data_IF_676908947848
#
_entry.id   IF_676908947848
#
_cell.length_a   1.000
_cell.length_b   1.000
_cell.length_c   1.000
_cell.angle_alpha   90.00
_cell.angle_beta   90.00
_cell.angle_gamma   90.00
#
_symmetry.space_group_name_H-M   'P 1'
#
loop_
_entity.id
_entity.type
_entity.pdbx_description
1 polymer ?
#
# COMPACT_ATOMS: atom_id res chain seq x y z
N UNK A 1 -32.99 5.05 17.18
CA UNK A 1 -31.76 4.90 16.81
C UNK A 1 -31.40 3.88 15.62
N UNK A 2 -30.80 4.11 14.33
CA UNK A 2 -30.27 3.14 13.46
C UNK A 2 -29.29 2.33 13.90
N UNK A 3 -29.41 0.72 14.14
CA UNK A 3 -28.25 -0.33 14.39
C UNK A 3 -27.76 -0.13 12.75
N UNK A 4 -26.32 0.36 13.03
CA UNK A 4 -25.94 0.12 11.46
C UNK A 4 -25.24 -0.96 11.97
N UNK A 5 -25.91 -1.88 10.94
CA UNK A 5 -25.09 -3.02 10.36
C UNK A 5 -23.53 -3.38 10.16
N UNK A 6 -22.82 -3.87 11.09
CA UNK A 6 -21.61 -4.32 10.73
C UNK A 6 -21.54 -5.14 10.01
N UNK A 7 -20.74 -5.15 8.61
CA UNK A 7 -20.47 -6.11 7.32
C UNK A 7 -18.90 -6.82 7.75
N UNK A 8 -18.76 -7.89 7.92
CA UNK A 8 -16.99 -8.35 7.75
C UNK A 8 -16.97 -9.24 6.80
N UNK A 9 -15.85 -9.48 5.89
CA UNK A 9 -15.79 -10.20 4.59
C UNK A 9 -14.11 -10.00 4.87
N UNK A 10 -13.71 -11.91 4.75
CA UNK A 10 -12.52 -12.04 5.11
C UNK A 10 -12.46 -13.23 4.07
N UNK A 11 -11.15 -13.00 3.16
CA UNK A 11 -10.66 -13.42 1.88
C UNK A 11 -9.18 -13.27 1.53
N UNK A 12 -8.64 -14.50 1.65
CA UNK A 12 -7.15 -14.90 1.69
C UNK A 12 -5.96 -14.28 2.51
N UNK A 13 -6.54 -13.91 3.66
CA UNK A 13 -5.95 -13.25 4.31
C UNK A 13 -5.76 -11.69 4.60
N UNK A 14 -7.02 -11.37 3.94
CA UNK A 14 -7.59 -9.94 4.37
C UNK A 14 -8.84 -9.76 5.27
N UNK A 15 -9.20 -8.92 6.32
CA UNK A 15 -10.30 -8.90 6.94
C UNK A 15 -10.77 -7.55 6.62
N UNK A 16 -11.86 -7.50 5.67
CA UNK A 16 -12.20 -6.31 5.98
C UNK A 16 -13.58 -6.05 6.97
N UNK A 17 -13.85 -4.77 7.69
CA UNK A 17 -15.31 -4.42 8.49
C UNK A 17 -15.26 -3.21 8.13
N UNK A 18 -16.47 -3.00 7.81
CA UNK A 18 -17.37 -1.59 7.78
C UNK A 18 -18.34 -1.81 9.30
N UNK A 19 -18.57 -0.43 9.75
CA UNK A 19 -19.22 -0.40 11.04
C UNK A 19 -19.83 1.21 10.86
N UNK A 20 -19.91 0.63 9.15
CA UNK A 20 -21.25 2.52 9.12
C UNK A 20 -20.73 3.56 8.87
N UNK A 21 -19.73 4.24 9.23
CA UNK A 21 -18.95 4.89 9.38
C UNK A 21 -17.35 5.11 8.51
N UNK A 22 -16.79 4.08 8.87
CA UNK A 22 -14.97 3.63 8.67
C UNK A 22 -15.38 2.05 7.91
N UNK A 23 -14.38 2.23 7.37
CA UNK A 23 -13.80 0.96 6.87
C UNK A 23 -12.26 0.41 7.26
N UNK A 24 -12.27 -0.89 8.07
CA UNK A 24 -11.04 -1.30 8.48
C UNK A 24 -10.83 -2.28 7.93
N UNK A 25 -9.76 -2.27 7.34
CA UNK A 25 -8.64 -3.45 6.26
C UNK A 25 -7.64 -4.23 6.95
N UNK A 26 -7.36 -5.06 7.70
CA UNK A 26 -6.48 -5.73 8.20
C UNK A 26 -6.04 -6.95 7.43
N UNK A 27 -4.63 -6.87 7.05
CA UNK A 27 -4.01 -7.72 6.74
C UNK A 27 -3.33 -8.61 7.22
N UNK A 28 -3.30 -9.72 7.08
CA UNK A 28 -2.25 -10.99 7.75
C UNK A 28 -1.48 -11.60 6.54
N UNK A 29 -0.55 -10.91 7.07
CA UNK A 29 0.96 -11.55 5.98
C UNK A 29 1.63 -12.30 7.44
N UNK A 30 1.86 -14.11 6.69
CA UNK A 30 2.48 -14.90 7.75
C UNK A 30 3.98 -14.72 7.81
N UNK A 31 4.47 -14.63 8.81
CA UNK A 31 6.14 -14.08 8.92
C UNK A 31 6.78 -13.82 8.31
N UNK A 32 6.48 -12.57 7.89
CA UNK A 32 7.32 -11.29 7.49
C UNK A 32 7.63 -10.26 7.86
N UNK A 33 8.58 -9.96 8.67
CA UNK A 33 8.91 -8.66 9.73
C UNK A 33 8.47 -7.62 8.88
N UNK A 34 7.61 -6.33 9.68
CA UNK A 34 7.86 -5.28 9.17
C UNK A 34 8.35 -4.75 7.87
N UNK A 35 9.85 -4.88 8.17
CA UNK A 35 10.97 -4.59 7.66
C UNK A 35 10.94 -5.10 5.90
N UNK A 36 10.60 -6.52 6.03
CA UNK A 36 11.01 -7.05 4.71
C UNK A 36 9.37 -6.28 4.18
N UNK A 37 8.32 -6.34 4.47
CA UNK A 37 7.30 -5.91 3.99
C UNK A 37 7.29 -4.59 3.23
N UNK A 38 8.16 -3.44 4.01
CA UNK A 38 8.23 -2.09 3.59
C UNK A 38 9.68 -2.39 2.40
N UNK A 39 10.75 -3.05 2.25
CA UNK A 39 11.58 -3.09 1.39
C UNK A 39 10.89 -3.99 -0.07
N UNK A 40 9.30 -4.39 0.16
CA UNK A 40 9.23 -5.46 -1.13
C UNK A 40 7.97 -3.68 -1.30
N UNK A 41 7.67 -3.09 -1.18
CA UNK A 41 6.84 -1.75 -1.10
C UNK A 41 7.34 -0.64 -1.77
N UNK A 42 8.46 -0.47 -1.45
CA UNK A 42 9.25 0.25 -1.96
C UNK A 42 10.08 -0.33 -3.23
N UNK A 43 10.15 -1.62 -3.22
CA UNK A 43 10.34 -1.51 -5.01
C UNK A 43 9.56 -2.26 -5.51
N UNK A 44 7.71 -2.16 -5.57
CA UNK A 44 7.37 -1.89 -6.11
C UNK A 44 7.11 -0.75 -6.14
N UNK A 45 7.02 0.36 -5.37
CA UNK A 45 7.11 1.89 -5.77
C UNK A 45 8.00 2.17 -7.10
N UNK A 46 9.15 1.70 -6.50
CA UNK A 46 10.50 1.99 -7.49
C UNK A 46 10.39 1.85 -8.80
N UNK A 47 9.62 -0.17 -9.14
CA UNK A 47 9.37 -0.31 -10.32
C UNK A 47 8.28 0.67 -10.78
N UNK A 48 7.12 1.17 -10.16
CA UNK A 48 6.09 1.71 -10.96
C UNK A 48 6.41 2.94 -11.31
N UNK A 49 7.55 3.59 -10.45
CA UNK A 49 7.83 5.20 -10.63
C UNK A 49 9.26 4.99 -12.15
N UNK A 50 9.81 3.96 -11.97
CA UNK A 50 10.67 3.60 -13.31
C UNK A 50 10.26 2.96 -14.67
N UNK A 51 9.16 2.26 -14.57
CA UNK A 51 7.88 2.24 -15.70
C UNK A 51 7.28 3.54 -16.19
N UNK A 52 6.44 4.71 -15.66
CA UNK A 52 5.89 5.46 -15.49
C UNK A 52 7.53 6.62 -16.43
N UNK A 53 8.74 6.14 -15.67
CA UNK A 53 9.87 7.65 -16.23
C UNK A 53 9.86 6.78 -18.18
N UNK A 54 10.29 5.72 -18.07
CA UNK A 54 10.18 4.99 -19.21
C UNK A 54 9.50 5.41 -20.04
N UNK A 55 8.05 4.98 -20.51
CA UNK A 55 6.85 5.79 -20.97
C UNK A 55 6.62 6.99 -21.23
N UNK A 56 7.11 7.93 -20.24
CA UNK A 56 7.08 9.45 -20.29
C UNK A 56 8.54 10.39 -21.21
N UNK A 57 9.60 9.20 -21.56
CA UNK A 57 10.63 9.50 -22.21
C UNK A 57 10.75 9.08 -23.28
N UNK A 58 9.57 8.23 -23.73
CA UNK A 58 9.81 7.24 -24.72
C UNK A 58 9.00 7.84 -26.02
N UNK A 59 8.72 9.53 -26.29
CA UNK A 59 8.14 10.12 -27.12
C UNK A 59 8.79 10.19 -28.21
N UNK A 60 8.17 8.93 -29.27
CA UNK A 60 8.45 8.84 -30.78
C UNK A 60 6.74 8.28 -31.31
N UNK A 61 6.04 8.07 -30.56
CA UNK A 61 4.54 7.54 -30.86
C UNK A 61 3.63 7.56 -29.63
N UNK A 62 3.00 8.51 -30.47
CA UNK A 62 1.80 9.10 -28.82
C UNK A 62 0.59 8.29 -28.64
N UNK A 63 1.06 6.78 -28.14
CA UNK A 63 -0.04 6.14 -26.60
C UNK A 63 0.55 6.75 -25.50
N UNK A 64 0.11 8.41 -25.30
CA UNK A 64 0.18 9.31 -24.26
C UNK A 64 -0.72 8.31 -23.14
N UNK A 65 -0.13 7.82 -21.99
CA UNK A 65 -0.93 7.27 -21.34
C UNK A 65 -2.12 8.72 -20.60
N UNK A 66 -3.10 8.42 -20.97
CA UNK A 66 -4.32 9.14 -20.43
C UNK A 66 -4.34 9.60 -19.19
N UNK A 67 -4.91 10.92 -19.20
CA UNK A 67 -4.59 11.91 -17.97
C UNK A 67 -5.40 10.46 -16.80
N UNK A 68 -6.65 10.05 -16.79
CA UNK A 68 -7.04 9.26 -15.63
C UNK A 68 -5.86 8.09 -15.26
N UNK A 69 -4.89 7.54 -16.63
CA UNK A 69 -3.99 6.24 -16.16
C UNK A 69 -2.79 6.96 -15.47
N UNK A 70 -2.42 8.35 -15.29
CA UNK A 70 -1.39 9.11 -14.64
C UNK A 70 -2.34 9.35 -13.37
N UNK A 71 -3.41 9.31 -12.70
CA UNK A 71 -3.71 9.63 -11.61
C UNK A 71 -4.13 8.48 -10.79
N UNK A 72 -4.24 7.42 -11.68
CA UNK A 72 -4.99 6.34 -11.23
C UNK A 72 -3.14 5.23 -10.59
N UNK A 73 -2.18 5.91 -11.50
CA UNK A 73 -0.86 5.87 -11.35
C UNK A 73 -0.32 6.34 -10.16
N UNK A 74 -0.27 7.84 -10.36
CA UNK A 74 0.47 9.13 -8.86
C UNK A 74 -0.58 8.20 -7.85
N UNK A 75 -1.72 7.90 -8.04
CA UNK A 75 -2.75 7.57 -6.25
C UNK A 75 -1.79 6.23 -5.67
N UNK A 76 -1.52 5.13 -6.83
CA UNK A 76 -1.36 4.09 -6.40
C UNK A 76 0.12 4.33 -6.19
N UNK A 77 1.26 5.03 -6.26
CA UNK A 77 2.27 5.36 -5.68
C UNK A 77 2.38 5.98 -4.62
N UNK A 78 1.32 6.71 -4.29
CA UNK A 78 1.20 7.53 -3.24
C UNK A 78 1.11 6.89 -2.05
N UNK A 79 -0.07 5.42 -2.61
CA UNK A 79 -0.46 4.49 -1.45
C UNK A 79 0.76 3.41 -0.91
N UNK A 80 1.52 3.19 -2.24
CA UNK A 80 2.67 2.18 -2.04
C UNK A 80 3.76 2.86 -1.29
N UNK A 81 3.70 4.55 -1.20
CA UNK A 81 4.51 5.54 -0.38
C UNK A 81 4.25 5.35 0.99
N UNK A 82 3.18 4.95 1.23
CA UNK A 82 2.44 5.48 2.39
C UNK A 82 2.59 3.93 3.16
N UNK A 83 2.34 3.24 2.71
CA UNK A 83 2.10 1.56 3.27
C UNK A 83 3.57 1.49 3.74
N UNK A 84 4.82 1.70 2.67
CA UNK A 84 5.74 1.82 3.16
C UNK A 84 6.86 2.38 4.56
N UNK A 85 6.27 3.40 4.18
CA UNK A 85 6.56 4.39 5.60
C UNK A 85 5.88 4.00 6.78
N UNK A 86 4.45 3.81 6.71
CA UNK A 86 4.00 3.09 8.04
C UNK A 86 4.72 1.80 8.30
N UNK A 87 5.34 0.83 7.45
CA UNK A 87 6.03 -0.70 7.88
C UNK A 87 7.44 -0.34 8.47
N UNK A 88 8.16 0.76 7.36
CA UNK A 88 8.93 0.96 8.22
C UNK A 88 9.64 1.82 9.99
N UNK A 89 8.47 2.35 10.01
CA UNK A 89 7.91 3.25 10.98
C UNK A 89 8.15 1.97 12.61
N UNK A 90 6.85 0.93 12.06
CA UNK A 90 6.84 -0.08 12.69
C UNK A 90 8.08 -1.56 13.09
N UNK A 91 8.89 -1.24 12.02
CA UNK A 91 10.22 -2.10 12.34
C UNK A 91 10.88 -0.98 12.92
N UNK A 92 11.10 0.17 12.67
CA UNK A 92 12.02 0.73 13.72
C UNK A 92 11.00 0.40 15.32
N UNK A 93 9.86 0.76 15.67
CA UNK A 93 9.54 0.29 17.36
C UNK A 93 9.58 -1.01 17.57
N UNK A 94 9.80 -1.89 16.93
CA UNK A 94 9.89 -3.53 17.26
C UNK A 94 11.60 -3.36 17.60
N UNK A 95 12.53 -3.00 16.71
CA UNK A 95 13.86 -2.54 16.71
C UNK A 95 14.10 -1.97 18.17
N UNK A 96 13.32 -0.90 18.61
CA UNK A 96 13.67 -0.43 19.75
C UNK A 96 12.70 -1.43 20.72
N UNK A 97 12.01 -2.08 20.68
CA UNK A 97 11.64 -2.69 22.10
C UNK A 97 12.25 -3.76 22.08
N UNK A 98 13.31 -4.13 21.15
CA UNK A 98 13.98 -5.45 21.19
C UNK A 98 15.33 -5.23 21.77
N UNK A 99 15.50 -4.14 22.06
CA UNK A 99 17.04 -3.31 22.84
C UNK A 99 16.71 -3.28 23.95
N UNK A 100 15.13 -2.82 24.39
CA UNK A 100 15.16 -2.65 25.70
C UNK A 100 14.99 -3.56 27.05
N UNK A 101 14.80 -5.05 26.31
CA UNK A 101 14.95 -6.72 27.30
C UNK A 101 16.19 -6.76 27.40
#
# INVERSE_FOLDING_TARGET
MRRCAMYSHSHHGITAEHNGADMLVTAHSPGENPLSLAVQRAAQLHGLLLMASDHGASTLDPVDFDQECWESLLSLAAWLAHETQVLSELAMLQGQALQAD
#
